data_IF_963398446173
#
_entry.id   IF_963398446173
#
_cell.length_a   1.000
_cell.length_b   1.000
_cell.length_c   1.000
_cell.angle_alpha   90.00
_cell.angle_beta   90.00
_cell.angle_gamma   90.00
#
_symmetry.space_group_name_H-M   'P 1'
#
loop_
_entity.id
_entity.type
_entity.pdbx_description
1 polymer ?
#
# COMPACT_ATOMS: atom_id res chain seq x y z
N UNK A 1 -23.22 4.46 15.98
CA UNK A 1 -22.87 4.59 14.84
C UNK A 1 -24.20 4.27 14.19
N UNK A 2 -25.48 4.69 13.91
CA UNK A 2 -26.74 3.59 12.99
C UNK A 2 -25.90 3.23 11.81
N UNK A 3 -26.16 2.21 11.04
CA UNK A 3 -26.38 1.74 9.40
C UNK A 3 -27.75 2.10 9.11
N UNK A 4 -28.22 2.93 8.21
CA UNK A 4 -29.67 2.52 7.42
C UNK A 4 -29.48 2.60 6.18
N UNK A 5 -30.19 1.39 6.04
CA UNK A 5 -30.65 0.87 4.12
C UNK A 5 -31.32 2.20 3.44
N UNK A 6 -30.72 3.33 3.20
CA UNK A 6 -31.64 3.73 2.36
C UNK A 6 -31.99 3.49 0.62
N UNK A 7 -33.18 3.37 0.52
CA UNK A 7 -33.86 3.14 -0.56
C UNK A 7 -33.64 4.52 -1.68
N UNK A 8 -32.76 4.42 -2.23
CA UNK A 8 -33.11 5.56 -2.97
C UNK A 8 -33.82 4.94 -4.10
N UNK A 9 -35.11 5.95 -4.95
CA UNK A 9 -35.56 5.52 -6.16
C UNK A 9 -34.63 6.88 -6.90
N UNK A 10 -34.14 6.46 -7.89
CA UNK A 10 -34.11 6.88 -9.71
C UNK A 10 -34.35 5.85 -10.84
N UNK A 11 -35.16 6.97 -11.31
CA UNK A 11 -35.75 6.48 -12.59
C UNK A 11 -36.53 5.18 -13.15
N UNK A 12 -37.07 4.84 -11.91
CA UNK A 12 -37.72 3.58 -11.41
C UNK A 12 -36.89 2.39 -11.20
N UNK A 13 -35.88 2.61 -10.74
CA UNK A 13 -35.02 1.37 -10.07
C UNK A 13 -34.67 1.70 -8.37
N UNK A 14 -35.19 1.00 -8.13
CA UNK A 14 -34.83 1.06 -6.57
C UNK A 14 -33.40 0.67 -6.11
N UNK A 15 -32.42 1.51 -5.75
CA UNK A 15 -31.02 1.51 -5.44
C UNK A 15 -30.83 1.18 -3.78
N UNK A 16 -30.40 0.01 -3.45
CA UNK A 16 -29.36 0.18 -1.90
C UNK A 16 -28.14 1.13 -1.42
N UNK A 17 -28.55 2.00 -0.94
CA UNK A 17 -27.63 2.56 -0.53
C UNK A 17 -27.58 2.70 0.73
N UNK A 18 -26.14 2.34 1.34
CA UNK A 18 -25.87 2.53 2.83
C UNK A 18 -25.82 3.81 3.96
N UNK A 19 -26.46 4.45 4.13
CA UNK A 19 -26.63 5.42 4.78
C UNK A 19 -26.06 5.37 6.17
N UNK A 20 -24.17 5.95 6.44
CA UNK A 20 -24.02 5.95 7.44
C UNK A 20 -24.65 7.34 8.76
N UNK A 21 -25.42 6.92 9.47
CA UNK A 21 -25.61 8.68 9.90
C UNK A 21 -24.88 8.41 11.52
N UNK A 22 -24.02 9.53 11.94
CA UNK A 22 -23.56 9.40 13.12
C UNK A 22 -24.39 10.07 14.15
N UNK A 23 -24.32 10.07 15.37
CA UNK A 23 -25.18 10.83 16.56
C UNK A 23 -25.33 12.22 15.71
N UNK A 24 -26.46 12.93 15.72
CA UNK A 24 -27.22 13.73 15.74
C UNK A 24 -26.83 14.95 16.90
N UNK A 25 -26.11 14.30 18.27
CA UNK A 25 -25.74 14.76 19.17
C UNK A 25 -24.44 15.41 19.51
N UNK A 26 -24.28 16.92 19.13
CA UNK A 26 -22.59 17.67 18.94
C UNK A 26 -22.03 16.93 20.10
N UNK A 27 -22.20 16.98 21.60
CA UNK A 27 -21.87 16.75 22.98
C UNK A 27 -21.59 14.96 22.59
N UNK A 28 -21.90 14.28 22.40
CA UNK A 28 -22.08 13.07 22.47
C UNK A 28 -21.12 12.45 21.20
N UNK A 29 -20.51 13.21 20.06
CA UNK A 29 -19.35 13.36 19.40
C UNK A 29 -18.42 13.47 19.67
N UNK A 30 -18.20 15.09 20.74
CA UNK A 30 -17.15 15.47 21.39
C UNK A 30 -16.64 14.41 22.52
N UNK A 31 -17.54 14.18 23.56
CA UNK A 31 -17.23 12.38 24.16
C UNK A 31 -16.36 11.51 23.56
N UNK A 32 -16.95 10.84 22.36
CA UNK A 32 -16.21 9.97 21.98
C UNK A 32 -14.84 10.23 21.27
N UNK A 33 -14.71 11.58 20.86
CA UNK A 33 -13.44 11.81 20.74
C UNK A 33 -12.72 12.23 21.70
N UNK A 34 -13.16 12.43 22.56
CA UNK A 34 -12.15 12.23 23.86
C UNK A 34 -11.84 11.00 24.57
N UNK A 35 -12.61 10.25 24.35
CA UNK A 35 -12.91 8.96 25.08
C UNK A 35 -12.00 8.21 24.16
N UNK A 36 -11.82 8.60 23.14
CA UNK A 36 -10.88 7.70 21.76
C UNK A 36 -9.47 8.32 21.92
N UNK A 37 -9.67 9.36 22.36
CA UNK A 37 -8.08 10.22 22.74
C UNK A 37 -7.61 9.83 23.74
N UNK A 38 -8.18 9.89 24.94
CA UNK A 38 -7.70 9.13 26.05
C UNK A 38 -7.00 7.63 26.10
N UNK A 39 -7.89 6.78 25.50
CA UNK A 39 -7.59 5.46 24.83
C UNK A 39 -6.59 5.29 23.98
N UNK A 40 -6.12 6.20 23.13
CA UNK A 40 -5.05 6.14 22.12
C UNK A 40 -4.05 6.47 23.25
N UNK A 41 -3.40 7.63 24.32
CA UNK A 41 -2.64 7.45 25.00
C UNK A 41 -2.72 6.13 25.69
N UNK A 42 -3.31 5.46 26.84
CA UNK A 42 -3.30 4.76 27.49
C UNK A 42 -3.07 3.14 27.04
N UNK A 43 -3.74 2.29 26.58
CA UNK A 43 -4.10 1.16 26.22
C UNK A 43 -3.76 0.83 24.53
N UNK A 44 -4.08 1.76 24.15
CA UNK A 44 -4.25 1.46 22.85
C UNK A 44 -5.46 0.60 21.60
N UNK A 45 -5.55 0.08 20.78
CA UNK A 45 -6.38 -0.87 19.68
C UNK A 45 -5.84 -2.00 19.17
N UNK A 46 -6.90 -2.87 19.50
CA UNK A 46 -6.11 -4.02 18.45
C UNK A 46 -7.49 -4.40 18.09
N UNK A 47 -7.23 -5.31 16.92
CA UNK A 47 -8.35 -5.78 15.68
C UNK A 47 -7.78 -7.39 15.44
N UNK A 48 -8.10 -8.44 16.16
CA UNK A 48 -7.81 -9.41 15.70
C UNK A 48 -8.50 -10.50 14.75
N UNK A 49 -7.67 -10.58 13.68
CA UNK A 49 -8.44 -11.55 12.59
C UNK A 49 -7.64 -12.95 12.17
N UNK A 50 -9.14 -13.92 12.42
CA UNK A 50 -9.06 -15.29 12.59
C UNK A 50 -8.98 -15.72 11.21
N UNK A 51 -8.18 -16.29 10.42
CA UNK A 51 -8.17 -17.24 10.03
C UNK A 51 -8.25 -18.59 9.64
N UNK A 52 -9.31 -19.37 9.01
CA UNK A 52 -10.02 -20.10 9.27
C UNK A 52 -10.21 -21.16 7.66
N UNK A 53 -9.90 -22.31 7.63
CA UNK A 53 -9.91 -23.45 6.98
C UNK A 53 -8.69 -23.69 6.77
N UNK A 54 -8.94 -25.20 6.09
CA UNK A 54 -7.81 -26.20 5.84
C UNK A 54 -6.65 -25.55 4.20
N UNK A 55 -5.39 -25.35 5.27
CA UNK A 55 -4.57 -24.59 4.56
C UNK A 55 -4.34 -22.92 4.53
N UNK A 56 -5.60 -22.78 5.05
CA UNK A 56 -5.54 -20.89 5.14
C UNK A 56 -4.51 -20.56 6.27
N UNK A 57 -3.16 -19.58 6.06
CA UNK A 57 -2.39 -19.27 7.22
C UNK A 57 -1.64 -18.22 6.83
N UNK A 58 -1.44 -16.91 8.10
CA UNK A 58 -0.07 -15.70 7.36
C UNK A 58 0.81 -16.57 8.05
N UNK A 59 1.92 -15.93 7.14
CA UNK A 59 3.20 -16.11 7.94
C UNK A 59 4.55 -14.70 7.14
N UNK A 60 5.26 -14.60 8.21
CA UNK A 60 6.37 -13.69 7.64
C UNK A 60 7.46 -14.49 6.98
N UNK A 61 8.28 -14.06 6.14
CA UNK A 61 9.36 -14.93 5.11
C UNK A 61 10.30 -13.80 5.10
N UNK A 62 11.86 -14.60 5.24
CA UNK A 62 12.90 -13.65 5.06
C UNK A 62 13.19 -13.36 3.61
N UNK A 63 12.78 -12.63 2.83
CA UNK A 63 13.45 -12.31 1.76
C UNK A 63 14.53 -11.04 1.33
N UNK A 64 15.41 -12.20 0.32
CA UNK A 64 16.53 -11.39 0.02
C UNK A 64 16.21 -10.33 -0.98
N UNK A 65 16.32 -8.74 -0.95
CA UNK A 65 16.23 -8.24 -1.45
C UNK A 65 17.56 -7.22 -1.78
N UNK A 66 17.66 -7.35 -3.03
CA UNK A 66 18.88 -6.38 -4.14
C UNK A 66 18.16 -5.26 -4.24
N UNK A 67 18.46 -4.16 -4.27
CA UNK A 67 17.82 -2.67 -4.18
C UNK A 67 18.28 -2.34 -6.04
N UNK A 68 17.22 -2.63 -6.82
CA UNK A 68 17.31 -2.35 -8.35
C UNK A 68 17.87 -0.56 -8.68
N UNK A 69 18.69 -0.57 -9.15
CA UNK A 69 18.86 0.49 -9.39
C UNK A 69 18.00 1.09 -11.03
N UNK A 70 16.95 1.31 -11.21
CA UNK A 70 16.84 1.80 -12.59
C UNK A 70 17.86 2.59 -13.18
N UNK A 71 18.61 1.71 -14.34
CA UNK A 71 19.34 1.89 -15.20
C UNK A 71 18.33 3.17 -16.16
N UNK A 72 18.53 4.34 -15.51
CA UNK A 72 17.98 5.46 -16.89
C UNK A 72 18.70 5.31 -18.00
N UNK A 73 18.41 3.74 -19.23
CA UNK A 73 19.11 4.27 -20.69
C UNK A 73 18.15 5.66 -21.09
N UNK A 74 19.51 6.10 -21.41
CA UNK A 74 18.99 7.56 -21.89
C UNK A 74 17.73 8.46 -21.13
N UNK A 75 18.48 9.36 -20.44
CA UNK A 75 18.05 11.19 -19.78
C UNK A 75 17.77 11.82 -21.61
N UNK A 76 16.81 11.52 -22.05
CA UNK A 76 16.03 12.16 -23.34
C UNK A 76 14.88 12.71 -22.40
N UNK A 77 15.14 14.17 -22.12
CA UNK A 77 14.49 14.79 -21.02
C UNK A 77 13.18 15.00 -22.52
N UNK A 78 12.20 14.40 -22.45
CA UNK A 78 10.59 14.60 -23.44
C UNK A 78 10.12 15.93 -22.80
N UNK A 79 10.80 16.93 -22.88
CA UNK A 79 9.98 18.28 -22.65
C UNK A 79 9.11 18.27 -23.83
N UNK A 80 7.63 18.29 -23.31
CA UNK A 80 6.50 19.12 -23.88
C UNK A 80 6.81 20.36 -24.30
N UNK A 81 7.50 20.33 -25.52
CA UNK A 81 7.28 21.75 -26.48
C UNK A 81 6.85 22.04 -26.77
N UNK A 82 5.61 22.82 -26.18
CA UNK A 82 4.39 23.64 -26.59
C UNK A 82 4.98 24.62 -27.59
N UNK A 83 4.16 24.44 -29.08
CA UNK A 83 4.14 25.05 -29.73
C UNK A 83 3.75 26.69 -29.63
N UNK A 84 4.47 27.21 -29.41
CA UNK A 84 4.40 28.95 -29.53
C UNK A 84 5.01 29.17 -31.21
N UNK A 85 3.93 29.47 -31.79
CA UNK A 85 4.12 30.09 -32.74
C UNK A 85 4.04 31.53 -32.21
N UNK A 86 5.49 32.11 -32.11
CA UNK A 86 5.37 33.69 -32.38
C UNK A 86 6.96 33.49 -33.51
N UNK A 87 5.79 33.70 -34.84
CA UNK A 87 6.39 34.60 -35.80
C UNK A 87 7.09 36.06 -35.06
N UNK A 88 7.76 36.59 -36.39
CA UNK A 88 8.34 38.08 -35.81
C UNK A 88 8.71 38.11 -34.79
N UNK A 89 10.36 38.61 -35.10
CA UNK A 89 11.39 39.76 -35.03
C UNK A 89 12.68 39.14 -35.37
N UNK A 90 13.20 40.17 -36.26
CA UNK A 90 14.47 39.88 -37.17
C UNK A 90 15.52 40.87 -36.14
N UNK A 91 17.32 40.56 -37.14
CA UNK A 91 18.31 40.64 -37.32
C UNK A 91 18.61 41.38 -35.58
N UNK A 92 19.65 41.47 -35.67
CA UNK A 92 21.21 41.68 -36.08
C UNK A 92 22.71 40.78 -36.15
N UNK A 93 23.33 40.65 -37.15
CA UNK A 93 24.40 39.98 -37.53
C UNK A 93 25.87 41.36 -36.72
N UNK A 94 26.61 41.26 -36.42
CA UNK A 94 27.81 41.34 -36.38
C UNK A 94 28.86 40.47 -36.62
N UNK A 95 29.79 40.41 -37.52
CA UNK A 95 31.23 39.53 -37.95
C UNK A 95 32.32 40.42 -37.29
N UNK A 96 33.35 39.75 -36.74
CA UNK A 96 34.56 40.09 -36.84
C UNK A 96 35.52 39.07 -37.21
N UNK A 97 36.33 38.65 -38.20
CA UNK A 97 37.30 37.98 -38.24
C UNK A 97 38.74 38.16 -36.92
N UNK A 98 39.23 36.72 -36.53
CA UNK A 98 40.62 36.35 -36.78
C UNK A 98 41.08 35.71 -35.98
N UNK A 99 42.17 34.60 -36.87
CA UNK A 99 42.88 33.21 -36.34
C UNK A 99 43.57 33.54 -35.31
N UNK A 100 43.89 32.68 -34.71
CA UNK A 100 44.92 31.96 -34.38
C UNK A 100 45.43 30.43 -33.83
N UNK A 101 46.25 29.59 -34.73
CA UNK A 101 46.60 28.19 -34.60
C UNK A 101 46.90 28.22 -33.54
N UNK A 102 46.69 26.28 -33.11
CA UNK A 102 47.33 25.39 -33.02
C UNK A 102 47.34 24.17 -32.46
N UNK A 103 47.33 22.87 -33.43
CA UNK A 103 47.32 21.29 -32.56
C UNK A 103 48.33 21.23 -31.56
N UNK A 104 48.35 20.40 -30.89
CA UNK A 104 48.58 18.84 -30.40
C UNK A 104 48.74 18.40 -29.26
N UNK A 105 48.29 16.89 -29.34
CA UNK A 105 48.19 15.90 -28.44
C UNK A 105 49.56 15.93 -27.48
N UNK A 106 49.08 16.14 -26.02
CA UNK A 106 50.01 15.36 -25.24
C UNK A 106 48.92 14.41 -24.36
N UNK A 107 49.14 12.64 -24.37
CA UNK A 107 48.89 11.82 -23.44
C UNK A 107 49.37 11.76 -22.51
N UNK A 108 48.20 12.26 -21.11
CA UNK A 108 48.78 11.42 -19.50
C UNK A 108 47.08 11.10 -19.10
N UNK A 109 47.59 9.45 -18.78
CA UNK A 109 46.79 8.89 -18.48
C UNK A 109 45.07 9.29 -18.00
N UNK A 110 44.30 8.46 -18.54
CA UNK A 110 43.13 7.85 -18.25
C UNK A 110 43.00 6.94 -17.20
N UNK A 111 43.37 7.16 -16.27
CA UNK A 111 43.36 5.96 -14.91
C UNK A 111 42.03 5.22 -15.13
N UNK A 112 41.68 4.57 -16.33
CA UNK A 112 40.44 3.61 -15.68
C UNK A 112 40.79 2.73 -14.94
N UNK A 113 40.01 3.42 -14.01
CA UNK A 113 39.66 2.84 -12.62
C UNK A 113 38.04 2.31 -12.78
N UNK A 114 38.33 0.95 -13.57
CA UNK A 114 37.54 0.12 -13.86
C UNK A 114 37.24 -0.65 -12.14
N UNK A 115 37.15 -0.64 -11.55
CA UNK A 115 36.61 -1.58 -10.01
C UNK A 115 35.86 -0.12 -9.33
N UNK A 116 34.75 0.10 -9.45
CA UNK A 116 33.27 0.03 -8.83
C UNK A 116 32.15 -0.62 -9.09
N UNK A 117 32.71 -2.19 -9.13
CA UNK A 117 32.25 -3.08 -8.52
C UNK A 117 30.87 -2.42 -7.45
N UNK A 118 30.25 -1.88 -7.21
CA UNK A 118 29.27 -2.04 -6.61
C UNK A 118 28.70 -2.79 -6.31
N UNK A 119 28.57 -3.57 -5.21
CA UNK A 119 28.15 -4.78 -4.44
C UNK A 119 26.85 -4.36 -3.85
N UNK A 120 25.87 -4.97 -4.58
CA UNK A 120 25.08 -4.27 -4.07
C UNK A 120 24.74 -5.51 -3.17
N UNK A 121 24.95 -5.02 -1.44
CA UNK A 121 24.47 -5.89 -0.13
C UNK A 121 23.74 -6.26 -0.35
N UNK A 122 22.51 -7.41 -0.81
CA UNK A 122 21.92 -8.27 -0.46
C UNK A 122 21.12 -7.86 1.01
N UNK A 123 20.27 -7.13 1.31
CA UNK A 123 19.43 -7.24 2.46
C UNK A 123 18.47 -7.90 2.62
N UNK A 124 18.44 -8.61 4.10
CA UNK A 124 17.00 -9.40 4.56
C UNK A 124 16.25 -8.84 4.63
N UNK A 125 15.00 -9.01 3.79
CA UNK A 125 13.59 -8.05 4.43
C UNK A 125 12.75 -9.25 4.99
N UNK A 126 11.86 -9.28 6.23
CA UNK A 126 10.59 -9.84 6.20
C UNK A 126 9.86 -9.20 5.67
N UNK A 127 8.50 -10.19 4.55
CA UNK A 127 7.91 -9.80 4.05
C UNK A 127 6.59 -10.76 4.99
N UNK A 128 5.23 -10.24 4.67
CA UNK A 128 4.36 -11.36 4.83
C UNK A 128 3.21 -11.36 3.85
N UNK A 129 3.34 -12.75 4.08
CA UNK A 129 2.13 -13.62 3.52
C UNK A 129 0.99 -14.37 3.84
N UNK A 130 0.09 -14.51 2.99
CA UNK A 130 -1.22 -15.09 2.89
C UNK A 130 -1.69 -16.16 2.54
N UNK A 131 -2.00 -17.10 2.78
CA UNK A 131 -2.05 -18.34 2.06
C UNK A 131 -3.35 -18.42 2.28
N UNK A 132 -4.69 -18.97 1.21
CA UNK A 132 -5.82 -19.00 1.24
C UNK A 132 -6.81 -20.32 1.49
N UNK A 133 -5.30 -21.11 1.29
CA UNK A 133 -5.68 -22.44 0.93
C UNK A 133 -4.88 -23.34 0.60
N UNK A 134 -4.86 -25.06 0.51
CA UNK A 134 -3.95 -25.60 0.03
C UNK A 134 -4.01 -25.89 -1.47
N UNK A 135 -2.71 -25.71 -2.45
CA UNK A 135 -2.32 -25.46 -3.86
C UNK A 135 -2.96 -24.29 -4.35
N UNK A 136 -3.02 -22.92 -3.34
CA UNK A 136 -3.46 -21.44 -3.68
C UNK A 136 -2.17 -21.09 -3.78
N UNK A 137 -1.69 -20.15 -4.52
CA UNK A 137 -0.25 -19.31 -4.81
C UNK A 137 -0.88 -17.89 -3.65
N UNK A 138 0.74 -18.05 -3.02
CA UNK A 138 0.58 -17.15 -1.50
C UNK A 138 0.26 -15.61 -2.24
N UNK A 139 -0.18 -14.81 -1.70
CA UNK A 139 -0.41 -13.65 -1.57
C UNK A 139 0.59 -12.59 -0.67
N UNK A 140 1.21 -11.57 -0.92
CA UNK A 140 2.04 -10.89 -0.52
C UNK A 140 1.41 -9.87 -0.24
N UNK A 141 1.42 -9.77 1.16
CA UNK A 141 0.47 -8.32 2.10
C UNK A 141 1.41 -7.19 2.85
N UNK A 142 2.92 -7.36 2.19
CA UNK A 142 3.47 -6.49 2.83
C UNK A 142 3.66 -5.05 2.67
N UNK A 143 2.54 -4.85 1.75
CA UNK A 143 1.94 -3.39 1.43
C UNK A 143 0.97 -2.63 2.66
N UNK A 144 0.17 -3.99 2.89
CA UNK A 144 -0.50 -3.39 4.11
C UNK A 144 0.30 -3.32 5.56
N UNK A 145 1.46 -4.37 6.00
CA UNK A 145 2.49 -3.82 6.47
C UNK A 145 3.19 -2.67 6.49
N UNK A 146 3.36 -2.05 5.74
CA UNK A 146 4.62 -0.99 5.47
C UNK A 146 3.46 0.16 5.59
N UNK A 147 2.12 0.35 5.26
CA UNK A 147 1.21 1.43 4.91
C UNK A 147 1.78 3.06 6.27
N UNK A 148 1.43 2.34 7.27
CA UNK A 148 1.57 2.86 8.89
C UNK A 148 2.17 2.27 9.49
N UNK A 149 3.64 1.93 9.24
CA UNK A 149 4.65 1.20 10.23
C UNK A 149 4.81 2.33 11.36
N UNK A 150 4.71 2.99 11.26
CA UNK A 150 5.41 4.17 12.51
C UNK A 150 4.37 4.24 13.46
N UNK A 151 3.15 4.06 13.14
CA UNK A 151 1.98 3.77 14.42
C UNK A 151 1.18 2.70 14.67
N UNK A 152 1.21 1.50 13.33
CA UNK A 152 0.32 0.54 13.57
C UNK A 152 1.26 -1.12 13.83
N UNK A 153 1.41 -1.92 14.45
CA UNK A 153 2.11 -2.84 14.31
C UNK A 153 1.47 -4.37 14.13
N UNK A 154 1.62 -5.35 13.35
CA UNK A 154 1.11 -6.59 12.94
C UNK A 154 1.90 -7.68 13.18
N UNK A 155 1.33 -8.64 14.25
CA UNK A 155 1.99 -9.66 15.05
C UNK A 155 0.99 -11.13 14.38
N UNK A 156 2.04 -11.57 13.89
CA UNK A 156 1.27 -13.53 13.49
C UNK A 156 1.56 -13.98 14.45
N UNK A 157 0.77 -15.61 15.08
CA UNK A 157 0.79 -16.21 15.86
C UNK A 157 1.60 -17.17 15.16
N UNK A 158 2.13 -18.61 16.07
CA UNK A 158 3.26 -19.27 15.57
C UNK A 158 2.47 -20.40 14.66
N UNK A 159 1.23 -20.43 14.73
CA UNK A 159 0.26 -21.16 14.01
C UNK A 159 0.08 -20.68 12.74
N UNK A 160 0.30 -19.07 12.57
CA UNK A 160 -0.19 -18.46 11.33
C UNK A 160 -1.92 -18.29 10.98
N UNK A 161 -2.63 -18.58 12.28
CA UNK A 161 -3.99 -18.78 12.15
C UNK A 161 -5.16 -17.34 12.52
N UNK A 162 -3.84 -16.87 13.41
CA UNK A 162 -4.13 -15.25 14.05
C UNK A 162 -3.43 -14.47 13.83
N UNK A 163 -3.99 -13.00 13.47
CA UNK A 163 -3.32 -11.91 12.79
C UNK A 163 -4.18 -10.81 13.86
N UNK A 164 -3.02 -10.45 14.91
CA UNK A 164 -3.66 -9.28 15.68
C UNK A 164 -3.12 -7.76 15.09
N UNK A 165 -3.38 -6.79 14.69
CA UNK A 165 -3.23 -5.88 14.71
C UNK A 165 -3.56 -4.95 15.53
N UNK A 166 -2.38 -4.14 16.10
CA UNK A 166 -2.53 -3.42 17.30
C UNK A 166 -1.83 -1.88 16.90
N UNK A 167 -2.15 -0.73 17.89
CA UNK A 167 -1.50 -0.03 17.98
C UNK A 167 -2.37 1.51 18.57
N UNK A 168 -1.46 2.61 18.88
CA UNK A 168 -2.02 3.60 20.07
C UNK A 168 -3.47 4.28 19.12
N UNK A 169 -3.78 4.66 17.60
CA UNK A 169 -4.25 5.32 16.54
C UNK A 169 -5.61 4.52 16.41
N UNK A 170 -6.23 4.59 16.77
CA UNK A 170 -7.64 3.72 16.20
C UNK A 170 -7.90 3.71 14.95
N UNK A 171 -8.00 5.17 14.44
CA UNK A 171 -8.18 5.30 12.65
C UNK A 171 -7.09 4.19 12.25
N UNK A 172 -5.89 4.44 12.45
CA UNK A 172 -4.79 3.40 11.41
C UNK A 172 -4.82 2.14 11.69
N UNK A 173 -5.11 1.53 12.65
CA UNK A 173 -5.11 0.07 13.27
C UNK A 173 -6.72 -0.14 12.76
N UNK A 174 -7.80 0.64 12.23
CA UNK A 174 -8.97 0.19 11.90
C UNK A 174 -8.69 0.06 10.61
N UNK A 175 -8.09 1.35 9.53
CA UNK A 175 -7.36 1.15 8.23
C UNK A 175 -6.82 -0.17 7.76
N UNK A 176 -5.52 -0.89 8.29
CA UNK A 176 -4.97 -1.71 8.38
C UNK A 176 -5.68 -2.93 8.13
N UNK A 177 -6.48 -3.31 9.15
CA UNK A 177 -6.98 -4.38 9.97
C UNK A 177 -8.47 -4.59 8.96
N UNK A 178 -8.87 -3.04 8.02
CA UNK A 178 -9.99 -3.57 6.96
C UNK A 178 -9.74 -4.23 5.76
N UNK A 179 -8.23 -3.30 5.36
CA UNK A 179 -7.70 -3.59 4.06
C UNK A 179 -6.76 -4.89 4.16
N UNK A 180 -6.78 -5.72 5.40
CA UNK A 180 -6.03 -6.77 5.62
C UNK A 180 -7.41 -7.85 5.40
N UNK A 181 -8.77 -7.66 6.48
CA UNK A 181 -9.74 -8.66 6.16
C UNK A 181 -10.37 -8.48 5.08
N UNK A 182 -10.41 -7.36 4.00
CA UNK A 182 -10.66 -7.27 2.81
C UNK A 182 -10.16 -8.48 1.41
N UNK A 183 -8.38 -8.80 2.12
CA UNK A 183 -8.02 -9.74 1.55
C UNK A 183 -8.45 -11.16 1.92
N UNK A 184 -8.07 -10.98 2.53
CA UNK A 184 -8.45 -12.35 3.89
C UNK A 184 -9.95 -12.56 3.91
N UNK A 185 -10.90 -11.89 3.03
CA UNK A 185 -12.26 -12.25 3.34
C UNK A 185 -12.64 -13.51 3.61
N UNK A 186 -13.27 -14.39 4.40
CA UNK A 186 -13.80 -15.45 4.35
C UNK A 186 -15.06 -15.58 3.34
N UNK A 187 -15.09 -16.85 2.67
CA UNK A 187 -15.97 -17.20 1.78
C UNK A 187 -17.48 -17.85 2.24
N UNK A 188 -18.09 -17.75 2.23
CA UNK A 188 -19.48 -18.22 3.13
C UNK A 188 -19.69 -19.24 2.86
N UNK A 189 -19.78 -19.92 1.35
CA UNK A 189 -19.78 -21.07 0.96
C UNK A 189 -19.40 -22.11 1.63
N UNK A 190 -17.56 -21.97 1.51
CA UNK A 190 -16.64 -22.74 2.04
C UNK A 190 -16.41 -22.52 3.65
N UNK A 191 -16.04 -21.22 4.11
CA UNK A 191 -15.53 -21.04 5.39
C UNK A 191 -13.98 -20.79 5.09
N UNK A 192 -13.55 -20.76 4.37
CA UNK A 192 -12.25 -20.18 3.97
C UNK A 192 -11.56 -18.75 4.35
N UNK A 193 -11.00 -18.56 4.69
CA UNK A 193 -10.43 -17.43 4.44
C UNK A 193 -10.22 -16.69 6.10
N UNK A 194 -10.79 -15.43 6.45
CA UNK A 194 -10.28 -14.76 7.63
C UNK A 194 -11.57 -13.98 8.01
N UNK A 195 -11.75 -13.62 9.36
CA UNK A 195 -12.97 -13.04 10.07
C UNK A 195 -12.37 -12.32 11.19
N UNK A 196 -12.98 -11.11 11.32
CA UNK A 196 -12.84 -10.30 12.29
C UNK A 196 -13.52 -11.36 13.82
N UNK A 197 -12.31 -11.26 14.70
CA UNK A 197 -13.14 -12.14 16.14
C UNK A 197 -14.06 -11.84 16.93
N UNK A 198 -14.67 -12.69 16.91
CA UNK A 198 -16.44 -12.86 17.36
C UNK A 198 -17.53 -12.19 16.39
N UNK A 199 -17.23 -11.73 15.05
CA UNK A 199 -17.78 -11.47 14.01
C UNK A 199 -17.58 -12.84 13.01
N UNK A 200 -18.15 -14.32 13.41
CA UNK A 200 -17.67 -15.38 12.15
C UNK A 200 -19.11 -15.20 11.09
N UNK A 201 -19.23 -15.09 9.89
CA UNK A 201 -20.32 -15.32 8.78
C UNK A 201 -20.85 -16.63 9.10
N UNK A 202 -21.99 -16.80 8.47
CA UNK A 202 -22.79 -17.61 8.56
C UNK A 202 -22.62 -18.61 7.61
N UNK A 203 -22.46 -19.65 7.58
CA UNK A 203 -22.18 -20.81 6.19
C UNK A 203 -24.09 -20.70 5.55
N UNK A 204 -23.67 -20.35 4.26
CA UNK A 204 -24.36 -20.57 3.00
C UNK A 204 -24.55 -21.92 2.71
N UNK A 205 -25.84 -22.66 2.49
CA UNK A 205 -26.15 -24.16 1.68
C UNK A 205 -25.98 -23.75 0.23
N UNK A 206 -25.25 -24.47 -0.26
CA UNK A 206 -25.35 -24.63 -1.53
C UNK A 206 -26.69 -24.88 -2.35
N UNK A 207 -27.61 -24.46 -3.07
CA UNK A 207 -28.34 -24.60 -3.57
C UNK A 207 -28.74 -25.88 -4.62
N UNK A 208 -28.45 -27.36 -4.57
CA UNK A 208 -28.48 -28.09 -5.68
C UNK A 208 -29.19 -27.31 -6.50
N UNK A 209 -28.28 -28.34 -7.94
CA UNK A 209 -28.43 -28.14 -8.72
C UNK A 209 -29.71 -28.90 -9.47
#
# INVERSE_FOLDING_TARGET
MGFYHMLIEEEGKIKKDIALISSCYEKSIQNKTIENKMKDLTCGYSVQIVLSGKGVKCYYEDINYTPILPNYKNNIKQYYAFKNTLKDLKVVENKSDHNNNVENTQNVKTTSNNNTQNNYRTKKVKKLFVRLGIGTKNIDITRVLTMHKKYVNINVDKTGTIVNVYGYNKKYVGSVAYRLYKIVKMNVYTMKGGYVYLHKPKQKIPKKK
#
